data_IF_676151985486
#
_entry.id   IF_676151985486
#
_cell.length_a   1.000
_cell.length_b   1.000
_cell.length_c   1.000
_cell.angle_alpha   90.00
_cell.angle_beta   90.00
_cell.angle_gamma   90.00
#
_symmetry.space_group_name_H-M   'P 1'
#
loop_
_entity.id
_entity.type
_entity.pdbx_description
1 polymer ?
#
# COMPACT_ATOMS: atom_id res chain seq x y z
N UNK A 1 -0.06 -8.41 -16.92
CA UNK A 1 1.21 -8.48 -15.37
C UNK A 1 0.48 -7.44 -14.82
N UNK A 2 0.23 -7.85 -13.56
CA UNK A 2 -0.25 -7.37 -12.25
C UNK A 2 0.81 -7.40 -11.60
N UNK A 3 0.89 -5.87 -11.24
CA UNK A 3 1.91 -5.31 -10.71
C UNK A 3 1.39 -4.94 -9.17
N UNK A 4 2.01 -5.89 -8.33
CA UNK A 4 1.64 -6.02 -6.65
C UNK A 4 2.88 -5.38 -6.06
N UNK A 5 2.81 -5.09 -4.88
CA UNK A 5 3.73 -5.08 -3.73
C UNK A 5 3.71 -3.81 -3.01
N UNK A 6 4.19 -4.15 -1.77
CA UNK A 6 4.05 -3.00 -1.18
C UNK A 6 4.25 -1.32 -1.27
N UNK A 7 4.80 -1.14 -2.40
CA UNK A 7 5.21 0.05 -2.87
C UNK A 7 4.36 0.38 -3.86
N UNK A 8 3.40 -0.22 -4.50
CA UNK A 8 2.28 -0.54 -5.75
C UNK A 8 1.76 1.01 -5.62
N UNK A 9 1.05 0.70 -4.44
CA UNK A 9 0.31 2.53 -4.82
C UNK A 9 0.70 3.77 -4.04
N UNK A 10 2.19 3.66 -3.41
CA UNK A 10 3.52 4.82 -3.71
C UNK A 10 3.35 5.22 -4.85
N UNK A 11 4.76 4.04 -5.68
CA UNK A 11 4.71 4.16 -7.05
C UNK A 11 3.51 4.82 -8.29
N UNK A 12 2.36 4.29 -8.44
CA UNK A 12 1.04 4.08 -8.72
C UNK A 12 0.80 6.65 -8.61
N UNK A 13 0.92 6.96 -6.95
CA UNK A 13 0.11 7.86 -6.87
C UNK A 13 1.15 8.75 -7.24
N UNK A 14 2.67 8.82 -7.16
CA UNK A 14 3.53 9.43 -7.60
C UNK A 14 3.92 9.62 -8.83
N UNK A 15 2.83 8.78 -10.12
CA UNK A 15 2.75 9.31 -11.63
C UNK A 15 1.57 10.05 -12.20
N UNK A 16 1.15 10.74 -10.96
CA UNK A 16 -0.22 11.35 -11.55
C UNK A 16 -1.30 10.40 -11.72
N UNK A 17 -1.23 9.09 -11.71
CA UNK A 17 -2.53 8.59 -11.95
C UNK A 17 -3.02 8.57 -10.73
N UNK A 18 -4.23 9.21 -10.76
CA UNK A 18 -5.62 8.66 -9.57
C UNK A 18 -6.60 7.79 -9.99
N UNK A 19 -7.41 7.88 -9.06
CA UNK A 19 -9.43 6.77 -8.88
C UNK A 19 -9.45 7.96 -9.80
N UNK A 20 -9.69 8.88 -9.71
CA UNK A 20 -10.59 10.02 -10.18
C UNK A 20 -10.47 10.66 -11.32
N UNK A 21 -8.82 10.36 -11.77
CA UNK A 21 -8.08 11.10 -12.92
C UNK A 21 -7.10 9.97 -13.33
N UNK A 22 -7.80 8.73 -14.08
CA UNK A 22 -6.96 7.87 -14.75
C UNK A 22 -6.04 8.06 -16.18
N UNK A 23 -6.17 9.23 -16.23
CA UNK A 23 -5.82 9.21 -17.64
C UNK A 23 -4.60 10.56 -17.69
N UNK A 24 -3.54 10.89 -18.18
CA UNK A 24 -2.93 11.91 -18.46
C UNK A 24 -3.32 12.98 -19.37
N UNK A 25 -3.11 14.07 -19.61
CA UNK A 25 -3.54 15.25 -20.44
C UNK A 25 -2.28 14.72 -21.81
N UNK A 26 -2.58 15.06 -23.29
CA UNK A 26 -2.16 15.10 -24.17
C UNK A 26 -1.08 16.16 -24.03
N UNK A 27 0.16 15.93 -24.32
CA UNK A 27 1.47 16.86 -24.33
C UNK A 27 2.25 17.47 -22.59
N UNK A 28 1.37 16.40 -21.70
CA UNK A 28 2.50 16.16 -20.43
C UNK A 28 3.64 15.15 -20.95
N UNK A 29 3.52 14.47 -21.32
CA UNK A 29 4.97 13.25 -21.45
C UNK A 29 4.80 13.28 -23.17
N UNK A 30 6.03 13.42 -23.50
CA UNK A 30 6.55 13.18 -24.73
C UNK A 30 5.84 11.82 -25.42
N UNK A 31 5.08 11.89 -26.23
CA UNK A 31 4.92 10.88 -27.28
C UNK A 31 5.80 9.84 -27.24
N UNK A 32 7.15 10.03 -27.50
CA UNK A 32 8.08 9.07 -28.36
C UNK A 32 8.31 8.29 -27.08
N UNK A 33 8.44 8.98 -26.08
CA UNK A 33 8.87 8.06 -24.78
C UNK A 33 7.98 7.12 -23.95
N UNK A 34 6.72 7.75 -23.99
CA UNK A 34 5.57 6.69 -24.02
C UNK A 34 5.58 5.34 -24.87
N UNK A 35 5.81 5.56 -25.90
CA UNK A 35 5.91 4.90 -27.03
C UNK A 35 7.03 3.58 -27.06
N UNK A 36 8.32 4.05 -27.02
CA UNK A 36 9.59 3.73 -26.21
C UNK A 36 9.26 2.55 -24.96
N UNK A 37 8.76 3.00 -24.36
CA UNK A 37 8.14 2.21 -22.77
C UNK A 37 7.36 1.26 -23.20
N UNK A 38 6.53 1.75 -23.94
CA UNK A 38 5.37 0.51 -24.24
C UNK A 38 5.82 -0.21 -25.15
N UNK A 39 6.67 -0.25 -26.11
CA UNK A 39 7.49 -1.31 -27.05
C UNK A 39 8.60 -2.36 -26.16
N UNK A 40 9.18 -1.26 -25.17
CA UNK A 40 9.93 -2.36 -24.62
C UNK A 40 9.62 -3.12 -23.64
N UNK A 41 7.92 -2.81 -23.30
CA UNK A 41 7.31 -3.74 -22.49
C UNK A 41 6.67 -5.29 -22.70
N UNK A 42 6.79 -4.43 -24.18
CA UNK A 42 5.84 -5.45 -25.20
C UNK A 42 7.19 -6.57 -25.93
N UNK A 43 8.00 -6.01 -26.24
CA UNK A 43 9.46 -6.59 -26.48
C UNK A 43 10.06 -7.61 -25.73
N UNK A 44 9.58 -7.40 -24.15
CA UNK A 44 10.26 -8.25 -23.34
C UNK A 44 9.18 -9.56 -22.68
N UNK A 45 7.82 -9.54 -23.91
CA UNK A 45 6.81 -10.42 -22.99
C UNK A 45 7.16 -11.89 -22.69
N UNK A 46 7.33 -12.45 -22.17
CA UNK A 46 7.08 -14.51 -22.77
C UNK A 46 7.29 -14.85 -21.42
N UNK A 47 6.93 -16.44 -21.36
CA UNK A 47 6.46 -16.89 -20.51
C UNK A 47 7.62 -17.38 -19.41
N UNK A 48 9.12 -17.28 -19.59
CA UNK A 48 10.16 -17.41 -18.50
C UNK A 48 10.51 -16.30 -17.09
N UNK A 49 11.03 -16.53 -16.48
CA UNK A 49 11.30 -16.24 -15.45
C UNK A 49 12.14 -15.16 -15.88
N UNK A 50 13.18 -15.16 -17.01
CA UNK A 50 14.15 -13.84 -17.48
C UNK A 50 13.23 -12.62 -18.45
N UNK A 51 12.12 -13.08 -18.77
CA UNK A 51 11.14 -12.42 -19.54
C UNK A 51 10.52 -11.57 -18.78
N UNK A 52 10.30 -12.03 -17.48
CA UNK A 52 9.05 -11.51 -16.38
C UNK A 52 10.01 -10.64 -15.63
N UNK A 53 11.42 -10.62 -15.36
CA UNK A 53 11.68 -9.71 -15.07
C UNK A 53 12.40 -8.51 -15.94
N UNK A 54 12.79 -8.85 -17.21
CA UNK A 54 12.75 -7.82 -18.19
C UNK A 54 11.40 -6.91 -18.53
N UNK A 55 10.03 -7.32 -18.44
CA UNK A 55 9.04 -6.88 -18.40
C UNK A 55 9.24 -5.92 -17.29
N UNK A 56 9.34 -6.47 -15.78
CA UNK A 56 9.08 -5.49 -14.78
C UNK A 56 9.88 -4.78 -14.82
N UNK A 57 11.47 -4.82 -15.31
CA UNK A 57 12.48 -3.12 -15.48
C UNK A 57 12.03 -2.63 -16.48
N UNK A 58 11.34 -2.98 -17.86
CA UNK A 58 10.61 -2.07 -18.89
C UNK A 58 9.31 -0.74 -18.00
N UNK A 59 8.57 -2.17 -17.17
CA UNK A 59 7.36 -1.00 -17.04
C UNK A 59 8.21 -0.01 -15.63
N UNK A 60 8.79 -0.74 -14.73
CA UNK A 60 9.40 0.40 -13.82
C UNK A 60 10.29 1.50 -14.23
N UNK A 61 10.49 1.69 -15.33
CA UNK A 61 11.57 2.57 -16.61
C UNK A 61 10.22 3.22 -17.26
N UNK A 62 8.79 2.75 -17.56
CA UNK A 62 7.97 3.56 -17.91
C UNK A 62 7.29 4.37 -16.78
N UNK A 63 7.17 3.80 -15.33
CA UNK A 63 6.54 4.78 -14.54
C UNK A 63 7.51 5.88 -13.89
N UNK A 64 9.02 5.55 -14.16
CA UNK A 64 9.56 6.62 -14.02
C UNK A 64 9.49 7.94 -14.92
N UNK A 65 9.25 7.45 -16.04
CA UNK A 65 9.16 8.61 -16.91
C UNK A 65 7.53 9.37 -16.59
N UNK A 66 6.88 8.74 -16.16
CA UNK A 66 5.25 9.17 -15.63
C UNK A 66 5.99 10.37 -14.51
N UNK A 67 6.41 9.98 -13.31
CA UNK A 67 7.07 10.96 -12.47
C UNK A 67 7.86 12.03 -12.92
N UNK A 68 8.96 11.80 -13.72
CA UNK A 68 9.56 12.61 -14.12
C UNK A 68 8.41 14.16 -14.48
N UNK A 69 7.50 13.53 -15.19
CA UNK A 69 6.97 14.44 -16.08
C UNK A 69 5.70 15.01 -15.51
N UNK A 70 5.39 14.14 -13.85
CA UNK A 70 4.19 14.78 -13.20
C UNK A 70 4.99 15.94 -12.61
N UNK A 71 6.35 15.48 -11.28
CA UNK A 71 6.89 16.45 -11.16
C UNK A 71 6.73 18.01 -11.53
N UNK A 72 7.11 18.36 -12.79
CA UNK A 72 6.92 19.40 -13.54
C UNK A 72 5.39 20.14 -12.88
N UNK A 73 4.29 18.89 -13.02
CA UNK A 73 2.87 20.04 -12.83
C UNK A 73 2.80 20.63 -11.56
N UNK A 74 2.76 20.12 -10.74
CA UNK A 74 2.31 19.86 -9.15
C UNK A 74 3.59 20.95 -8.31
N UNK A 75 4.06 22.14 -8.79
CA UNK A 75 4.81 22.87 -7.41
C UNK A 75 3.79 22.89 -6.28
N UNK A 76 2.60 22.96 -6.21
CA UNK A 76 1.96 22.84 -4.70
C UNK A 76 1.38 21.41 -4.29
N UNK A 77 2.46 20.33 -4.12
CA UNK A 77 2.43 19.24 -3.86
C UNK A 77 1.48 19.33 -2.25
N UNK A 78 -0.03 19.22 -2.35
CA UNK A 78 -0.32 19.17 -0.91
C UNK A 78 0.38 19.23 0.25
N UNK A 79 0.70 19.90 1.22
CA UNK A 79 1.70 19.41 2.22
C UNK A 79 1.03 18.03 3.11
N UNK A 80 -0.29 18.12 3.31
CA UNK A 80 -1.24 17.46 3.56
C UNK A 80 -1.20 15.98 3.10
N UNK A 81 -1.08 15.78 1.58
CA UNK A 81 -0.48 14.17 0.96
C UNK A 81 0.62 14.22 1.14
N UNK A 82 1.52 14.82 1.49
CA UNK A 82 3.06 14.49 1.96
C UNK A 82 3.07 14.24 3.38
N UNK A 83 2.53 14.52 4.67
CA UNK A 83 2.34 14.04 5.89
C UNK A 83 1.64 12.41 5.94
N UNK A 84 0.51 12.54 5.13
CA UNK A 84 -0.41 10.99 5.27
C UNK A 84 0.83 10.53 4.08
N UNK A 85 1.38 10.30 3.35
CA UNK A 85 2.39 9.35 2.43
C UNK A 85 3.74 8.99 3.67
N UNK A 86 3.97 10.24 4.61
CA UNK A 86 5.23 9.46 5.54
C UNK A 86 4.43 9.09 6.80
N UNK A 87 3.37 9.12 7.09
CA UNK A 87 2.76 8.46 7.89
C UNK A 87 2.11 7.20 7.75
N UNK A 88 1.65 6.84 6.58
CA UNK A 88 2.08 5.35 5.63
C UNK A 88 3.22 4.79 6.05
N UNK A 89 4.39 5.02 5.42
CA UNK A 89 5.78 4.52 5.16
C UNK A 89 5.82 4.38 6.87
N UNK A 90 5.57 5.21 7.81
CA UNK A 90 5.98 4.59 9.15
C UNK A 90 5.38 4.12 9.85
N UNK A 91 4.15 3.32 9.70
CA UNK A 91 3.15 2.69 9.96
C UNK A 91 3.84 1.44 9.42
N UNK A 92 3.58 1.38 8.16
CA UNK A 92 4.13 0.17 7.46
C UNK A 92 5.40 -0.24 8.01
N UNK A 93 6.19 0.09 8.27
CA UNK A 93 7.91 -0.31 9.02
C UNK A 93 7.39 -1.08 10.74
N UNK A 94 7.06 0.54 11.23
CA UNK A 94 6.55 -0.23 12.69
C UNK A 94 5.24 -0.51 12.85
N UNK A 95 4.35 -1.24 12.35
CA UNK A 95 3.07 -1.77 12.76
C UNK A 95 3.32 -2.61 13.92
N UNK A 96 3.69 -3.61 13.76
CA UNK A 96 3.89 -5.09 14.65
C UNK A 96 4.97 -4.49 15.92
N UNK A 97 5.04 -3.14 16.58
CA UNK A 97 5.04 -2.35 17.53
C UNK A 97 4.10 -1.85 18.01
N UNK A 98 4.33 -1.38 19.25
CA UNK A 98 3.38 -1.09 20.19
C UNK A 98 2.93 0.77 19.92
N UNK A 99 2.89 1.05 18.43
CA UNK A 99 2.63 2.61 17.87
C UNK A 99 1.30 2.63 18.27
N UNK A 100 1.57 4.37 18.86
CA UNK A 100 0.27 5.02 18.74
C UNK A 100 0.23 6.36 17.61
N UNK A 101 -1.07 6.74 18.03
CA UNK A 101 -1.52 8.02 16.52
C UNK A 101 -0.71 8.89 17.14
N UNK A 102 -0.21 9.28 18.47
CA UNK A 102 0.95 10.28 18.62
C UNK A 102 2.44 9.97 18.60
N UNK A 103 2.39 8.78 18.43
CA UNK A 103 4.08 8.23 17.16
C UNK A 103 3.97 9.07 16.01
N UNK A 104 3.22 8.17 15.38
CA UNK A 104 2.58 8.66 14.16
C UNK A 104 2.70 10.18 13.58
N UNK A 105 2.31 10.94 14.48
CA UNK A 105 1.89 12.38 14.33
C UNK A 105 4.01 13.34 14.52
N UNK A 106 3.83 12.58 15.83
CA UNK A 106 5.71 13.18 16.38
C UNK A 106 6.59 12.81 14.77
N UNK A 107 6.94 11.64 14.50
CA UNK A 107 7.31 11.60 13.40
C UNK A 107 7.32 12.11 11.99
N UNK A 108 6.33 12.12 11.71
CA UNK A 108 5.95 13.49 10.78
C UNK A 108 5.87 14.81 10.84
N UNK A 109 5.65 14.89 12.33
CA UNK A 109 6.11 16.44 12.61
C UNK A 109 5.14 17.10 12.83
N UNK A 110 3.75 16.52 12.88
CA UNK A 110 2.32 17.47 13.00
C UNK A 110 1.31 17.09 14.06
N UNK A 111 1.08 17.97 14.98
CA UNK A 111 -0.46 17.91 15.50
C UNK A 111 -1.03 16.59 15.12
N UNK A 112 -1.18 15.66 16.39
CA UNK A 112 -2.69 14.89 15.93
C UNK A 112 -3.98 14.93 15.24
N UNK A 113 -4.49 15.87 15.65
CA UNK A 113 -5.75 16.89 15.44
C UNK A 113 -5.67 17.29 13.50
N UNK A 114 -4.02 17.35 13.36
CA UNK A 114 -3.94 17.99 11.60
C UNK A 114 -3.78 16.65 10.76
N UNK A 115 -2.56 15.49 11.53
CA UNK A 115 -2.61 14.27 11.07
C UNK A 115 -4.17 13.31 10.65
N UNK A 116 -5.10 13.58 11.90
CA UNK A 116 -6.33 13.00 11.58
C UNK A 116 -7.09 13.30 10.18
N UNK A 117 -7.12 15.03 10.23
CA UNK A 117 -7.98 15.69 9.13
C UNK A 117 -7.30 15.07 7.45
N UNK A 118 -5.77 15.12 7.87
CA UNK A 118 -5.16 14.80 6.53
C UNK A 118 -5.63 13.30 6.31
N UNK A 119 -5.55 12.16 6.90
CA UNK A 119 -6.20 11.33 6.68
C UNK A 119 -7.44 11.21 6.51
N UNK A 120 -8.66 12.15 6.88
CA UNK A 120 -9.64 11.72 6.53
C UNK A 120 -9.83 12.28 5.08
N UNK A 121 -9.36 13.31 4.72
CA UNK A 121 -9.14 13.92 3.30
C UNK A 121 -8.73 12.96 2.13
N UNK A 122 -7.92 12.55 2.71
CA UNK A 122 -7.25 11.63 1.27
C UNK A 122 -7.07 10.17 1.45
N UNK A 123 -7.30 9.20 2.91
CA UNK A 123 -7.54 8.07 2.77
C UNK A 123 -8.88 7.37 3.20
N UNK A 124 -10.01 8.76 3.13
CA UNK A 124 -11.31 8.33 3.90
C UNK A 124 -11.56 7.47 5.38
N UNK A 125 -10.17 7.95 6.09
CA UNK A 125 -10.28 7.01 7.54
C UNK A 125 -9.78 7.81 8.36
N UNK A 126 -8.89 7.25 9.87
CA UNK A 126 -8.41 7.60 11.11
C UNK A 126 -7.26 7.24 10.60
N UNK A 127 -6.11 7.79 11.37
CA UNK A 127 -4.82 7.31 11.34
C UNK A 127 -4.76 5.60 12.12
N UNK A 128 -5.26 5.84 13.65
CA UNK A 128 -5.91 4.45 13.74
C UNK A 128 -6.44 3.49 13.19
N UNK A 129 -7.36 3.16 12.07
CA UNK A 129 -8.23 3.04 11.41
C UNK A 129 -7.11 2.26 10.22
N UNK A 130 -6.26 3.32 10.20
CA UNK A 130 -5.80 2.54 8.82
C UNK A 130 -4.47 1.80 9.30
N UNK A 131 -3.91 2.11 10.67
CA UNK A 131 -2.92 1.06 11.32
C UNK A 131 -3.35 -0.09 11.77
N UNK A 132 -4.94 -0.18 12.04
CA UNK A 132 -5.64 -1.09 12.43
C UNK A 132 -6.00 -2.24 11.31
N UNK A 133 -6.38 -1.65 10.33
CA UNK A 133 -6.81 -2.35 8.96
C UNK A 133 -5.40 -3.13 7.89
N UNK A 134 -3.89 -2.43 8.32
CA UNK A 134 -2.68 -2.46 8.13
C UNK A 134 -2.23 -3.75 8.50
N UNK A 135 -2.55 -3.80 9.95
CA UNK A 135 -2.11 -5.13 10.92
C UNK A 135 -3.41 -6.52 10.42
N UNK A 136 -4.17 -5.98 10.08
CA UNK A 136 -5.25 -6.75 9.71
C UNK A 136 -4.50 -7.54 8.34
N UNK A 137 -4.45 -6.93 7.76
CA UNK A 137 -4.24 -7.20 6.28
C UNK A 137 -2.86 -8.25 6.28
N UNK A 138 -1.78 -7.90 7.50
CA UNK A 138 -0.56 -8.78 8.05
C UNK A 138 -0.93 -9.82 8.74
N UNK A 139 -2.26 -9.87 9.35
CA UNK A 139 -2.93 -11.06 9.93
C UNK A 139 -3.47 -12.24 9.04
N UNK A 140 -3.93 -11.52 7.99
CA UNK A 140 -4.68 -12.60 6.99
C UNK A 140 -3.46 -13.23 6.46
N UNK A 141 -2.24 -12.55 5.66
CA UNK A 141 -0.88 -13.27 5.37
C UNK A 141 -0.45 -14.57 6.06
N UNK A 142 -0.56 -13.93 7.51
CA UNK A 142 0.30 -15.10 8.41
C UNK A 142 -0.54 -16.38 8.59
N UNK A 143 -2.37 -15.97 8.64
CA UNK A 143 -3.23 -17.19 8.73
C UNK A 143 -3.31 -18.15 7.92
N UNK A 144 -2.59 -17.68 6.68
CA UNK A 144 -2.98 -18.25 5.22
C UNK A 144 -1.61 -19.18 5.21
N UNK A 145 -0.52 -18.63 5.56
CA UNK A 145 1.05 -19.04 4.84
C UNK A 145 1.51 -20.04 6.24
N UNK A 146 1.07 -19.65 7.86
CA UNK A 146 1.72 -19.99 8.40
C UNK A 146 0.75 -20.96 9.74
N UNK A 147 1.24 -22.12 10.14
CA UNK A 147 0.68 -22.83 11.63
C UNK A 147 0.80 -22.39 12.75
N UNK A 148 1.07 -21.22 13.02
CA UNK A 148 1.05 -19.75 13.82
C UNK A 148 -0.15 -20.04 14.63
N UNK A 149 -0.33 -20.36 15.95
CA UNK A 149 -1.81 -19.15 17.00
C UNK A 149 -2.16 -18.66 16.83
N UNK A 150 -3.55 -18.44 16.35
CA UNK A 150 -4.59 -17.26 16.06
C UNK A 150 -3.79 -15.85 17.17
N UNK A 151 -3.09 -16.22 18.61
CA UNK A 151 -2.62 -15.71 19.22
C UNK A 151 -1.56 -15.13 18.96
N UNK A 152 -0.41 -15.93 18.73
CA UNK A 152 0.50 -15.88 18.42
C UNK A 152 0.77 -14.82 17.22
N UNK A 153 0.23 -14.91 16.24
CA UNK A 153 -0.29 -13.79 15.09
C UNK A 153 -0.87 -12.27 15.31
N UNK A 154 -1.36 -12.60 16.47
CA UNK A 154 -2.33 -11.38 17.24
C UNK A 154 -0.89 -10.49 17.59
N UNK A 155 -0.19 -10.79 17.99
CA UNK A 155 0.78 -10.29 18.75
C UNK A 155 2.09 -10.20 17.73
N UNK A 156 2.14 -11.02 16.78
CA UNK A 156 3.30 -10.53 16.00
C UNK A 156 2.74 -9.66 14.85
N UNK A 157 1.63 -9.26 14.78
CA UNK A 157 1.13 -7.85 14.40
C UNK A 157 0.62 -6.59 15.19
N UNK A 158 0.90 -6.91 16.11
CA UNK A 158 1.67 -5.45 17.06
C UNK A 158 0.11 -5.32 17.41
N UNK A 159 -1.06 -6.39 18.22
CA UNK A 159 -1.90 -6.31 19.07
C UNK A 159 -1.48 -6.88 20.71
N UNK A 160 -1.72 -5.93 21.85
CA UNK A 160 -1.22 -6.61 22.89
C UNK A 160 -2.45 -7.34 23.36
N UNK A 161 -3.60 -7.35 22.88
CA UNK A 161 -4.60 -8.14 23.14
C UNK A 161 -5.58 -9.14 22.12
N UNK A 162 -5.73 -10.23 22.66
CA UNK A 162 -6.14 -11.44 21.55
C UNK A 162 -7.44 -11.10 21.08
N UNK A 163 -8.56 -10.65 22.59
CA UNK A 163 -9.93 -10.48 22.54
C UNK A 163 -10.21 -9.45 21.10
N UNK A 164 -9.38 -8.13 21.65
CA UNK A 164 -9.18 -6.98 20.62
C UNK A 164 -8.91 -7.14 19.41
N UNK A 165 -8.00 -8.01 19.00
CA UNK A 165 -7.71 -8.64 17.70
C UNK A 165 -8.92 -8.91 17.32
N UNK A 166 -9.49 -9.91 17.93
CA UNK A 166 -9.88 -11.10 17.12
C UNK A 166 -11.74 -10.06 16.77
N UNK A 167 -12.15 -8.87 17.76
CA UNK A 167 -13.03 -8.26 17.17
C UNK A 167 -12.08 -7.04 16.53
N UNK A 168 -11.62 -6.70 16.22
CA UNK A 168 -10.70 -5.93 14.84
C UNK A 168 -11.10 -6.31 14.25
N UNK A 169 -10.16 -8.16 13.55
CA UNK A 169 -10.54 -9.06 12.51
C UNK A 169 -11.89 -8.99 12.29
N UNK A 170 -12.70 -9.59 12.58
CA UNK A 170 -14.27 -9.69 12.37
C UNK A 170 -14.87 -8.52 12.18
N UNK A 171 -14.52 -7.25 12.36
CA UNK A 171 -15.22 -5.75 11.81
C UNK A 171 -14.74 -5.71 10.61
N UNK A 172 -13.46 -5.90 10.95
CA UNK A 172 -12.94 -5.67 9.01
C UNK A 172 -12.95 -6.83 8.09
N UNK A 173 -12.63 -7.90 8.67
CA UNK A 173 -13.15 -9.15 7.73
C UNK A 173 -14.17 -9.89 7.76
N UNK A 174 -15.29 -9.51 8.08
CA UNK A 174 -17.02 -9.93 8.41
C UNK A 174 -16.70 -11.66 9.26
N UNK A 175 -15.75 -12.19 9.15
CA UNK A 175 -15.19 -13.64 9.61
C UNK A 175 -14.18 -13.71 10.97
N UNK A 176 -14.34 -14.69 11.34
CA UNK A 176 -13.68 -14.85 12.67
C UNK A 176 -12.03 -14.63 12.13
N UNK A 177 -10.45 -14.88 12.96
CA UNK A 177 -9.36 -15.36 12.19
C UNK A 177 -9.52 -16.80 12.09
N UNK A 178 -9.79 -17.80 13.17
CA UNK A 178 -10.13 -19.07 12.88
C UNK A 178 -10.99 -19.25 11.84
N UNK A 179 -12.18 -19.03 11.29
CA UNK A 179 -12.98 -19.38 10.25
C UNK A 179 -12.00 -18.97 9.00
N UNK A 180 -11.51 -17.43 8.65
CA UNK A 180 -10.83 -17.11 7.92
C UNK A 180 -9.97 -18.10 7.74
N UNK A 181 -8.68 -18.57 8.50
CA UNK A 181 -8.21 -19.60 8.34
C UNK A 181 -8.67 -20.93 7.29
N UNK A 182 -9.58 -21.75 8.78
CA UNK A 182 -10.02 -22.68 7.96
C UNK A 182 -10.17 -22.60 6.03
N UNK A 183 -11.16 -21.56 6.09
CA UNK A 183 -11.16 -21.17 4.72
C UNK A 183 -10.56 -20.83 3.90
N UNK A 184 -9.01 -20.68 4.11
CA UNK A 184 -8.21 -20.61 3.23
C UNK A 184 -7.35 -21.51 3.19
N UNK A 185 -7.06 -22.35 4.17
CA UNK A 185 -6.00 -23.81 3.86
C UNK A 185 -6.69 -24.56 2.99
N UNK A 186 -8.11 -24.75 2.84
CA UNK A 186 -8.69 -25.77 2.26
C UNK A 186 -8.79 -25.54 1.36
N UNK A 187 -7.84 -24.49 0.32
CA UNK A 187 -7.76 -24.10 -1.17
C UNK A 187 -6.34 -24.71 -1.43
N UNK A 188 -5.64 -25.14 -0.63
CA UNK A 188 -4.07 -25.79 -0.80
C UNK A 188 -4.20 -27.22 -0.92
N UNK A 189 -5.20 -28.30 -1.00
CA UNK A 189 -5.40 -29.39 -1.44
C UNK A 189 -6.01 -29.44 -2.86
#
# INVERSE_FOLDING_TARGET
AGFMGTDAASIIRNTGFLKERPFLKRGNVPDDQIRNGLEQIYNAKGNGYEEAVAMTGALYSLLSVFMHYHEGEDQERDAKLLYVEKAENYIETNYSYPVTVEDIADYVGISRSYLFRSFQTYMNCSPKEYLTEYRIRQACRLLKETGLSVSAIAYSVGFENNLYFSKAFRKVKKTSPTEYREKHRKKKE
#
